data_IF_603919217259
#
_entry.id   IF_603919217259
#
_cell.length_a   1.000
_cell.length_b   1.000
_cell.length_c   1.000
_cell.angle_alpha   90.00
_cell.angle_beta   90.00
_cell.angle_gamma   90.00
#
_symmetry.space_group_name_H-M   'P 1'
#
loop_
_entity.id
_entity.type
_entity.pdbx_description
1 polymer ?
#
# COMPACT_ATOMS: atom_id res chain seq x y z
N UNK A 1 1.93 17.56 11.38
CA UNK A 1 3.08 18.02 11.76
C UNK A 1 3.63 17.02 12.05
N UNK A 2 3.96 16.61 13.53
CA UNK A 2 4.38 15.37 14.20
C UNK A 2 4.09 13.84 13.79
N UNK A 3 2.85 13.69 13.49
CA UNK A 3 2.68 12.84 13.13
C UNK A 3 2.60 11.89 11.60
N UNK A 4 2.89 13.34 10.92
CA UNK A 4 2.88 12.84 9.32
C UNK A 4 4.45 12.62 9.18
N UNK A 5 5.36 13.34 9.96
CA UNK A 5 6.51 13.01 10.01
C UNK A 5 6.71 11.17 10.85
N UNK A 6 6.25 10.81 11.73
CA UNK A 6 6.06 9.42 12.06
C UNK A 6 5.44 8.63 10.90
N UNK A 7 4.62 8.94 9.89
CA UNK A 7 4.12 7.79 9.02
C UNK A 7 4.95 8.02 8.22
N UNK A 8 5.59 9.05 7.69
CA UNK A 8 6.63 9.16 6.54
C UNK A 8 7.60 8.22 7.38
N UNK A 9 8.40 8.28 8.49
CA UNK A 9 9.61 7.94 8.77
C UNK A 9 9.53 6.13 8.86
N UNK A 10 7.63 5.50 9.30
CA UNK A 10 7.06 4.39 9.44
C UNK A 10 7.36 3.79 8.17
N UNK A 11 6.62 4.31 7.38
CA UNK A 11 6.63 4.01 5.58
C UNK A 11 8.15 4.54 4.83
N UNK A 12 9.22 4.71 4.97
CA UNK A 12 11.03 4.98 4.84
C UNK A 12 11.40 3.39 5.63
N UNK A 13 10.87 3.37 6.59
CA UNK A 13 11.47 2.02 7.75
C UNK A 13 11.26 0.82 6.82
N UNK A 14 9.41 1.02 6.24
CA UNK A 14 9.42 -0.30 6.07
C UNK A 14 9.60 -1.15 4.73
N UNK A 15 9.61 0.14 3.60
CA UNK A 15 10.23 -0.40 2.45
C UNK A 15 12.00 -0.09 2.29
N UNK A 16 12.29 0.68 3.50
CA UNK A 16 13.94 0.07 3.60
C UNK A 16 13.88 -1.38 3.82
N UNK A 17 13.55 -2.00 5.19
CA UNK A 17 13.79 -2.72 5.74
C UNK A 17 13.13 -3.82 5.17
N UNK A 18 11.87 -4.29 4.40
CA UNK A 18 11.37 -4.88 3.64
C UNK A 18 12.11 -5.25 2.31
N UNK A 19 12.62 -3.97 1.80
CA UNK A 19 13.32 -3.69 0.77
C UNK A 19 14.85 -4.68 0.52
N UNK A 20 15.49 -4.46 1.74
CA UNK A 20 16.83 -5.61 2.03
C UNK A 20 16.56 -6.92 2.09
N UNK A 21 14.87 -7.05 2.78
CA UNK A 21 14.71 -8.30 3.03
C UNK A 21 14.68 -9.13 1.44
N UNK A 22 13.17 -8.41 0.55
CA UNK A 22 13.19 -8.94 -0.93
C UNK A 22 14.28 -8.88 -1.41
N UNK A 23 15.38 -8.07 -1.73
CA UNK A 23 16.70 -8.56 -2.35
C UNK A 23 17.29 -9.51 -1.90
N UNK A 24 17.55 -9.99 -0.69
CA UNK A 24 17.93 -10.80 0.37
C UNK A 24 18.08 -12.25 -0.36
N UNK A 25 16.29 -12.12 0.03
CA UNK A 25 15.42 -13.47 -0.68
C UNK A 25 15.66 -13.80 -2.55
N UNK A 26 15.51 -12.57 -3.01
CA UNK A 26 15.43 -12.64 -4.20
C UNK A 26 17.04 -13.43 -4.52
N UNK A 27 17.99 -12.98 -3.79
CA UNK A 27 19.53 -13.33 -4.47
C UNK A 27 19.42 -15.10 -4.05
N UNK A 28 18.47 -15.52 -2.75
CA UNK A 28 18.64 -16.85 -2.66
C UNK A 28 18.11 -17.53 -3.73
N UNK A 29 16.95 -16.99 -4.27
CA UNK A 29 15.99 -17.59 -5.10
C UNK A 29 16.94 -17.96 -6.67
N UNK A 30 17.91 -16.57 -7.23
CA UNK A 30 18.67 -17.06 -8.48
C UNK A 30 19.72 -17.49 -8.10
N UNK A 31 20.20 -17.73 -6.94
CA UNK A 31 21.50 -18.97 -6.62
C UNK A 31 20.94 -20.22 -6.29
N UNK A 32 19.12 -20.45 -6.52
CA UNK A 32 18.64 -21.44 -6.12
C UNK A 32 18.83 -22.61 -4.50
N UNK A 33 18.20 -23.07 -4.64
CA UNK A 33 18.01 -23.74 -3.47
C UNK A 33 19.54 -24.40 -2.78
N UNK A 34 19.78 -25.01 -3.82
CA UNK A 34 21.17 -25.79 -3.52
C UNK A 34 22.58 -25.26 -3.07
N UNK A 35 22.45 -24.17 -4.17
CA UNK A 35 23.51 -23.06 -3.81
C UNK A 35 23.42 -22.10 -2.20
N UNK A 36 22.42 -21.82 -2.03
CA UNK A 36 21.86 -21.18 -0.75
C UNK A 36 22.06 -22.58 0.07
N UNK A 37 21.71 -23.69 0.29
CA UNK A 37 21.67 -24.93 0.95
C UNK A 37 23.42 -25.52 1.59
N UNK A 38 23.90 -25.14 -0.01
CA UNK A 38 25.57 -25.44 0.74
C UNK A 38 26.20 -24.06 1.28
N UNK A 39 25.73 -22.58 1.40
CA UNK A 39 25.91 -21.68 1.86
C UNK A 39 25.71 -22.20 3.57
N UNK A 40 24.32 -22.60 3.92
CA UNK A 40 24.11 -22.74 5.48
C UNK A 40 24.70 -23.88 5.93
N UNK A 41 25.10 -24.99 4.89
CA UNK A 41 25.74 -26.17 5.17
C UNK A 41 27.10 -25.36 5.93
N UNK A 42 28.13 -24.73 5.22
CA UNK A 42 29.27 -23.89 5.33
C UNK A 42 29.22 -23.42 7.02
N UNK A 43 28.01 -22.98 7.08
CA UNK A 43 27.70 -22.23 8.66
C UNK A 43 27.49 -22.76 9.41
N UNK A 44 27.28 -24.22 9.44
CA UNK A 44 26.93 -25.56 10.30
C UNK A 44 25.49 -25.99 10.77
N UNK A 45 24.23 -25.25 9.60
CA UNK A 45 23.19 -25.63 9.27
C UNK A 45 22.80 -26.84 9.69
N UNK A 46 21.89 -26.92 10.78
CA UNK A 46 21.10 -28.39 10.88
C UNK A 46 20.23 -28.34 9.45
N UNK A 47 19.71 -29.29 9.02
CA UNK A 47 18.88 -29.53 7.56
C UNK A 47 19.35 -28.35 6.61
N UNK A 48 20.50 -28.26 6.19
CA UNK A 48 21.14 -27.05 5.29
C UNK A 48 19.79 -26.50 4.03
N UNK A 49 18.91 -26.97 3.18
CA UNK A 49 17.88 -26.92 2.30
C UNK A 49 16.69 -26.73 2.89
N UNK A 50 16.67 -26.88 4.33
CA UNK A 50 15.00 -26.48 5.12
C UNK A 50 15.02 -24.74 5.28
N UNK A 51 16.27 -25.23 5.81
CA UNK A 51 17.02 -22.97 6.16
C UNK A 51 17.18 -22.63 4.73
N UNK A 52 17.60 -23.28 3.53
CA UNK A 52 17.82 -22.71 2.42
C UNK A 52 15.70 -22.00 1.84
N UNK A 53 15.46 -23.43 1.80
CA UNK A 53 14.27 -22.78 1.59
C UNK A 53 13.09 -21.66 2.82
N UNK A 54 13.60 -21.90 3.67
CA UNK A 54 12.23 -20.87 4.57
C UNK A 54 13.03 -19.41 4.94
N UNK A 55 14.15 -19.58 4.79
CA UNK A 55 14.73 -18.01 4.54
C UNK A 55 14.84 -17.41 3.09
N UNK A 56 14.70 -17.98 2.18
CA UNK A 56 14.54 -17.28 0.54
C UNK A 56 13.03 -17.20 0.85
N UNK A 57 11.94 -17.93 1.16
CA UNK A 57 10.27 -17.56 0.87
C UNK A 57 10.35 -16.37 2.11
N UNK A 58 10.54 -16.86 3.64
CA UNK A 58 10.45 -15.65 4.27
C UNK A 58 11.10 -13.91 4.42
N UNK A 59 11.94 -14.19 3.38
CA UNK A 59 12.45 -12.75 3.40
C UNK A 59 11.79 -11.87 2.12
N UNK A 60 11.95 -13.36 0.72
CA UNK A 60 11.09 -12.84 -0.31
C UNK A 60 9.59 -12.07 0.31
N UNK A 61 8.34 -12.93 0.64
CA UNK A 61 6.93 -13.03 0.94
C UNK A 61 7.21 -11.95 2.04
N UNK A 62 7.78 -12.04 3.10
CA UNK A 62 7.90 -11.00 4.00
C UNK A 62 8.32 -9.70 4.02
N UNK A 63 9.35 -9.66 3.13
CA UNK A 63 9.93 -8.43 2.16
C UNK A 63 9.05 -7.42 1.85
N UNK A 64 7.83 -8.58 0.78
CA UNK A 64 7.20 -7.73 0.15
C UNK A 64 6.12 -7.65 0.74
N UNK A 65 5.47 -7.77 1.64
CA UNK A 65 4.30 -7.87 2.87
C UNK A 65 4.61 -6.50 3.11
N UNK A 66 5.63 -6.40 3.95
CA UNK A 66 6.64 -5.42 4.68
C UNK A 66 6.53 -4.10 4.05
N UNK A 67 6.76 -3.99 2.65
CA UNK A 67 6.54 -2.75 1.99
C UNK A 67 5.20 -2.32 1.65
N UNK A 68 4.50 -3.55 1.60
CA UNK A 68 2.91 -2.78 1.22
C UNK A 68 2.35 -2.74 2.44
N UNK A 69 2.78 -2.66 3.39
CA UNK A 69 2.35 -2.61 4.60
C UNK A 69 1.55 -3.92 5.09
N UNK A 70 1.45 -4.64 4.82
CA UNK A 70 0.30 -5.76 5.58
C UNK A 70 1.08 -6.58 6.11
N UNK A 71 -0.18 -6.54 7.37
CA UNK A 71 0.26 -7.07 8.65
C UNK A 71 1.15 -6.96 9.07
N UNK A 72 1.74 -5.86 9.23
CA UNK A 72 3.27 -5.21 9.56
C UNK A 72 3.62 -5.59 10.74
N UNK A 73 2.49 -5.77 11.54
CA UNK A 73 2.70 -6.66 13.16
C UNK A 73 3.30 -7.80 12.83
N UNK A 74 2.37 -8.66 12.14
CA UNK A 74 3.09 -10.11 12.39
C UNK A 74 3.91 -10.23 11.47
N UNK A 75 4.28 -9.85 10.21
CA UNK A 75 5.34 -10.10 9.38
C UNK A 75 6.45 -9.55 9.88
N UNK A 76 6.33 -8.23 10.72
CA UNK A 76 7.46 -7.78 11.26
C UNK A 76 8.28 -8.75 12.64
N UNK A 77 7.44 -9.48 12.84
CA UNK A 77 7.84 -10.70 13.87
C UNK A 77 8.22 -11.93 13.09
N UNK A 78 7.77 -12.05 12.06
CA UNK A 78 8.34 -13.13 11.20
C UNK A 78 9.30 -12.67 10.78
N UNK A 79 9.80 -11.47 10.05
CA UNK A 79 11.31 -11.32 9.90
C UNK A 79 12.29 -11.25 10.77
N UNK A 80 11.75 -11.17 12.28
CA UNK A 80 12.47 -11.23 13.54
C UNK A 80 12.47 -12.50 13.83
N UNK A 81 12.01 -13.22 13.62
CA UNK A 81 12.19 -14.67 14.61
C UNK A 81 13.04 -15.31 13.00
N UNK A 82 13.40 -15.35 11.71
CA UNK A 82 14.09 -15.68 10.88
C UNK A 82 15.23 -14.80 10.99
N UNK A 83 15.39 -13.65 11.24
CA UNK A 83 17.08 -12.97 11.28
C UNK A 83 17.68 -13.74 12.73
N UNK A 84 16.84 -13.41 13.95
CA UNK A 84 17.47 -14.59 14.61
C UNK A 84 18.04 -16.03 15.08
N UNK A 85 16.61 -16.91 13.71
CA UNK A 85 17.13 -18.18 13.84
C UNK A 85 18.09 -18.20 12.40
N UNK A 86 18.93 -17.39 11.98
CA UNK A 86 19.49 -17.37 10.94
C UNK A 86 21.27 -16.89 12.09
N UNK A 87 20.36 -15.99 12.69
CA UNK A 87 21.86 -15.92 14.22
C UNK A 87 22.48 -16.52 14.65
N UNK A 88 21.25 -17.89 15.28
CA UNK A 88 21.79 -18.66 16.19
C UNK A 88 22.51 -19.96 15.00
N UNK A 89 22.01 -19.98 14.14
CA UNK A 89 22.45 -20.59 12.92
C UNK A 89 24.21 -20.58 12.73
N UNK A 90 24.03 -19.38 12.72
CA UNK A 90 24.89 -18.62 11.40
C UNK A 90 26.70 -19.00 12.13
N UNK A 91 27.34 -19.99 12.56
CA UNK A 91 28.27 -20.13 12.79
C UNK A 91 29.29 -19.06 12.59
N UNK A 92 30.22 -18.30 13.73
CA UNK A 92 31.14 -17.06 12.89
C UNK A 92 31.92 -17.17 11.96
N UNK A 93 31.96 -17.10 10.67
CA UNK A 93 32.98 -17.22 9.90
C UNK A 93 33.24 -15.60 9.25
N UNK A 94 32.36 -14.74 9.63
CA UNK A 94 32.11 -13.32 9.07
C UNK A 94 31.26 -12.41 9.76
N UNK A 95 32.24 -11.32 10.16
CA UNK A 95 31.38 -10.65 11.06
C UNK A 95 30.36 -9.47 10.34
N UNK A 96 30.82 -8.91 8.89
CA UNK A 96 29.79 -8.12 8.49
C UNK A 96 28.26 -8.76 7.91
N UNK A 97 28.12 -9.88 8.04
CA UNK A 97 26.77 -10.77 7.83
C UNK A 97 25.92 -10.56 9.02
N UNK A 98 26.76 -10.63 10.29
CA UNK A 98 26.28 -10.46 11.90
C UNK A 98 25.76 -8.97 11.90
N UNK A 99 26.66 -7.47 11.59
CA UNK A 99 25.71 -6.53 12.07
C UNK A 99 24.41 -6.27 11.06
N UNK A 100 24.13 -6.98 9.70
CA UNK A 100 23.61 -6.69 8.77
C UNK A 100 21.85 -7.84 9.96
N UNK A 101 22.17 -8.84 10.10
CA UNK A 101 21.38 -9.65 10.94
C UNK A 101 20.92 -8.85 11.86
N UNK A 102 21.60 -8.70 12.87
CA UNK A 102 21.32 -7.66 13.98
C UNK A 102 20.85 -6.25 13.44
N UNK A 103 21.19 -5.50 12.81
CA UNK A 103 20.20 -4.66 12.66
C UNK A 103 18.69 -4.91 11.96
N UNK A 104 18.49 -5.80 10.97
CA UNK A 104 17.70 -6.12 10.03
C UNK A 104 16.89 -6.74 11.54
N UNK A 105 17.18 -7.58 11.43
CA UNK A 105 15.81 -8.16 13.19
C UNK A 105 15.69 -6.86 14.05
N UNK A 106 16.87 -6.01 14.85
CA UNK A 106 15.97 -4.85 15.45
C UNK A 106 15.20 -4.16 14.94
N UNK A 107 15.36 -3.72 13.82
CA UNK A 107 14.11 -2.75 12.44
C UNK A 107 12.94 -3.51 12.92
N UNK A 108 12.77 -4.99 12.46
CA UNK A 108 12.02 -5.85 11.92
C UNK A 108 11.05 -5.76 13.14
N UNK A 109 11.92 -5.93 14.83
CA UNK A 109 10.86 -5.93 16.06
C UNK A 109 10.38 -4.52 16.40
N UNK A 110 10.64 -3.61 15.75
CA UNK A 110 10.40 -2.45 16.04
C UNK A 110 9.43 -1.75 15.54
N UNK A 111 9.44 -2.35 13.83
CA UNK A 111 8.30 -2.44 12.35
C UNK A 111 7.12 -3.22 13.27
N UNK A 112 7.28 -3.92 14.17
CA UNK A 112 6.16 -4.85 14.61
C UNK A 112 5.55 -4.08 15.72
N UNK A 113 6.43 -3.62 16.58
CA UNK A 113 5.62 -2.93 17.56
C UNK A 113 5.35 -1.73 17.30
N UNK A 114 5.57 -0.68 16.38
CA UNK A 114 4.86 0.78 16.23
C UNK A 114 4.42 0.36 15.08
N UNK A 115 4.25 -0.67 14.09
CA UNK A 115 3.08 -0.76 13.30
C UNK A 115 3.28 -0.24 12.13
N UNK A 116 2.13 -0.17 11.09
CA UNK A 116 1.93 0.02 9.86
C UNK A 116 1.99 1.57 9.52
N UNK A 117 1.92 2.32 10.27
CA UNK A 117 1.64 4.08 10.04
C UNK A 117 0.39 4.08 9.03
N UNK A 118 -0.38 5.09 8.61
CA UNK A 118 -1.42 5.52 7.98
C UNK A 118 -1.39 5.23 6.81
N UNK A 119 0.15 5.23 5.60
CA UNK A 119 0.75 4.63 4.42
C UNK A 119 0.51 3.14 4.68
N UNK A 120 -0.29 2.05 4.57
CA UNK A 120 -0.63 1.20 4.81
C UNK A 120 -1.73 0.86 4.62
N UNK A 121 -1.72 -0.82 3.76
CA UNK A 121 -2.97 -1.23 3.19
C UNK A 121 -3.36 -1.82 5.04
N UNK A 122 -3.07 -2.24 6.00
CA UNK A 122 -3.63 -2.41 6.69
C UNK A 122 -4.35 -1.09 7.49
N UNK A 123 -3.95 0.38 7.52
CA UNK A 123 -4.44 0.98 7.27
C UNK A 123 -6.12 1.51 6.81
N UNK A 124 -5.67 1.02 5.81
CA UNK A 124 -7.16 1.17 4.73
C UNK A 124 -7.99 -0.18 4.89
N UNK A 125 -7.93 -1.24 5.60
CA UNK A 125 -8.72 -2.00 5.91
C UNK A 125 -9.51 -1.61 6.90
N UNK A 126 -8.13 -1.26 8.25
CA UNK A 126 -9.35 -0.46 9.15
C UNK A 126 -10.31 0.54 9.38
N UNK A 127 -9.82 1.24 8.20
CA UNK A 127 -10.97 2.66 8.00
C UNK A 127 -12.04 2.34 7.24
N UNK A 128 -11.86 1.26 6.30
CA UNK A 128 -13.31 0.61 5.31
C UNK A 128 -13.69 -0.03 6.04
N UNK A 129 -13.03 -1.16 7.27
CA UNK A 129 -14.08 -1.86 8.31
C UNK A 129 -14.92 -0.76 9.27
N UNK A 130 -14.08 0.58 9.89
CA UNK A 130 -14.73 1.48 10.39
C UNK A 130 -16.21 1.74 9.25
N UNK A 131 -16.54 2.25 8.42
CA UNK A 131 -17.07 2.85 7.21
C UNK A 131 -18.59 2.05 7.33
N UNK A 132 -17.78 0.67 6.88
CA UNK A 132 -18.78 -0.98 7.10
C UNK A 132 -19.87 -0.91 8.19
N UNK A 133 -19.11 -0.74 9.22
CA UNK A 133 -19.76 -0.81 10.74
C UNK A 133 -20.57 0.19 11.03
N UNK A 134 -20.54 1.69 10.96
CA UNK A 134 -21.13 2.67 11.05
C UNK A 134 -22.63 2.87 10.12
N UNK A 135 -22.03 2.02 8.40
CA UNK A 135 -23.53 1.94 7.76
C UNK A 135 -24.39 0.89 8.04
N UNK A 136 -23.81 -0.17 8.64
CA UNK A 136 -24.80 -1.01 9.45
C UNK A 136 -25.08 -0.70 10.84
N UNK A 137 -24.71 0.05 11.63
CA UNK A 137 -25.79 0.72 12.66
C UNK A 137 -26.99 1.50 11.82
N UNK A 138 -26.51 2.57 10.94
CA UNK A 138 -27.37 3.29 10.43
C UNK A 138 -28.84 3.01 9.93
N UNK A 139 -28.29 1.56 9.20
CA UNK A 139 -29.13 0.72 8.28
C UNK A 139 -30.10 0.03 9.31
N UNK A 140 -29.58 -0.21 10.32
CA UNK A 140 -30.25 -1.13 11.67
C UNK A 140 -31.07 0.10 12.28
N UNK A 141 -30.72 1.38 12.36
CA UNK A 141 -31.50 2.19 13.34
C UNK A 141 -33.04 2.85 12.62
N UNK A 142 -32.80 2.99 10.80
CA UNK A 142 -33.42 3.05 10.09
C UNK A 142 -34.10 2.01 9.86
N UNK A 143 -34.57 0.55 9.78
CA UNK A 143 -34.96 -0.24 10.13
C UNK A 143 -35.66 -0.34 11.05
N UNK A 144 -34.77 -0.38 11.86
CA UNK A 144 -35.93 -0.22 14.02
C UNK A 144 -37.02 1.03 13.77
N UNK A 145 -36.98 2.14 13.01
CA UNK A 145 -37.47 3.42 12.78
C UNK A 145 -38.89 2.87 11.81
N UNK A 146 -38.76 2.23 10.83
CA UNK A 146 -39.89 1.86 9.48
C UNK A 146 -41.02 0.31 10.70
N UNK A 147 -39.80 -0.35 11.39
CA UNK A 147 -41.03 -1.15 12.44
C UNK A 147 -41.61 -0.58 13.63
N UNK A 148 -41.04 0.21 14.23
CA UNK A 148 -42.22 1.42 14.79
C UNK A 148 -43.11 1.66 14.16
N UNK A 149 -42.77 2.48 13.28
CA UNK A 149 -43.81 3.08 12.19
C UNK A 149 -44.87 2.35 11.62
N UNK A 150 -44.80 1.05 11.74
CA UNK A 150 -45.09 -0.28 11.17
C UNK A 150 -46.60 -0.40 12.11
N UNK A 151 -45.87 -0.40 13.71
CA UNK A 151 -46.37 -1.33 14.75
C UNK A 151 -47.11 -0.28 14.79
N UNK A 152 -47.27 1.35 14.82
CA UNK A 152 -48.19 2.56 15.13
C UNK A 152 -49.54 2.73 14.04
N UNK A 153 -50.84 1.30 14.46
CA UNK A 153 -51.78 1.70 14.21
C UNK A 153 -51.80 2.98 13.58
N UNK A 154 -53.01 3.31 12.46
CA UNK A 154 -53.83 5.00 12.01
C UNK A 154 -54.44 5.26 12.95
N UNK A 155 -54.85 4.67 14.38
CA UNK A 155 -56.16 5.53 15.26
C UNK A 155 -55.79 6.56 15.67
N UNK A 156 -55.25 7.71 14.97
CA UNK A 156 -56.35 8.65 15.65
C UNK A 156 -56.54 9.39 14.16
N UNK A 157 -58.48 9.31 13.84
CA UNK A 157 -58.97 10.12 12.86
C UNK A 157 -59.51 11.53 13.81
N UNK A 158 -58.82 12.45 12.84
CA UNK A 158 -59.11 13.72 13.35
C UNK A 158 -60.86 14.22 13.12
N UNK A 159 -61.14 14.04 14.43
CA UNK A 159 -62.85 14.01 14.98
C UNK A 159 -63.13 15.02 13.71
N UNK A 160 -64.61 14.40 13.14
CA UNK A 160 -65.08 15.38 12.27
C UNK A 160 -66.09 15.82 13.23
N UNK A 161 -66.33 16.83 13.63
CA UNK A 161 -67.63 17.97 14.30
C UNK A 161 -67.36 19.22 13.33
N UNK A 162 -68.39 19.45 12.34
CA UNK A 162 -69.16 20.05 11.81
C UNK A 162 -70.40 19.86 10.89
N UNK A 163 -71.44 19.52 12.23
CA UNK A 163 -72.62 19.85 11.61
C UNK A 163 -73.62 20.81 11.68
N UNK A 164 -73.59 22.05 10.94
CA UNK A 164 -74.58 22.65 11.16
C UNK A 164 -74.78 23.36 9.44
N UNK A 165 -75.61 23.18 8.82
CA UNK A 165 -76.16 24.14 7.80
C UNK A 165 -77.02 24.61 7.82
N UNK A 166 -77.73 25.66 7.32
CA UNK A 166 -77.91 25.89 5.62
C UNK A 166 -77.70 27.82 5.91
N UNK A 167 -76.74 28.55 4.59
CA UNK A 167 -77.57 29.47 3.85
C UNK A 167 -76.95 29.42 2.48
N UNK A 168 -77.61 29.81 1.14
CA UNK A 168 -76.96 29.85 0.08
C UNK A 168 -76.92 30.86 -0.53
N UNK A 169 -75.57 30.86 -1.71
CA UNK A 169 -75.87 31.55 -2.67
C UNK A 169 -74.77 30.87 -4.41
N UNK A 170 -75.31 30.42 -5.61
CA UNK A 170 -75.05 30.43 -6.44
C UNK A 170 -73.06 30.14 -6.74
N UNK A 171 -73.18 29.79 -7.90
CA UNK A 171 -72.86 29.30 -8.87
C UNK A 171 -72.01 30.03 -9.73
N UNK A 172 -70.77 30.60 -10.50
CA UNK A 172 -70.82 28.96 -11.55
C UNK A 172 -69.52 27.86 -11.94
N UNK A 173 -69.31 27.22 -12.50
CA UNK A 173 -67.54 26.41 -12.72
C UNK A 173 -67.87 26.28 -14.75
N UNK A 174 -66.94 26.18 -15.24
CA UNK A 174 -65.96 24.66 -14.98
C UNK A 174 -64.60 25.20 -15.79
N UNK A 175 -63.65 24.37 -15.17
CA UNK A 175 -62.53 23.77 -16.89
C UNK A 175 -61.30 23.69 -17.04
N UNK A 176 -60.15 23.63 -16.00
CA UNK A 176 -58.59 23.21 -16.67
C UNK A 176 -59.15 21.93 -17.94
N UNK A 177 -57.82 21.59 -18.20
CA UNK A 177 -56.94 20.24 -18.00
C UNK A 177 -55.53 20.45 -18.74
N UNK A 178 -54.69 19.82 -17.79
CA UNK A 178 -53.30 19.04 -18.26
C UNK A 178 -52.45 19.94 -19.28
N UNK A 179 -51.02 20.05 -18.65
CA UNK A 179 -49.82 18.46 -18.92
C UNK A 179 -49.27 18.88 -20.48
N UNK A 180 -48.05 18.35 -20.95
CA UNK A 180 -46.64 17.58 -19.90
C UNK A 180 -45.43 18.09 -20.08
N UNK A 181 -44.21 17.19 -19.74
CA UNK A 181 -43.13 17.28 -20.27
C UNK A 181 -42.30 18.14 -20.28
N UNK A 182 -40.91 17.94 -19.66
CA UNK A 182 -39.83 17.19 -20.04
C UNK A 182 -39.00 16.92 -21.40
N UNK A 183 -37.90 17.66 -21.44
CA UNK A 183 -36.91 17.90 -22.29
C UNK A 183 -35.48 18.80 -21.51
N UNK A 184 -34.42 18.45 -21.03
CA UNK A 184 -33.40 18.62 -21.85
C UNK A 184 -32.41 17.79 -22.51
N UNK A 185 -31.52 17.86 -23.72
CA UNK A 185 -30.18 18.86 -23.07
C UNK A 185 -29.52 19.51 -24.04
N UNK A 186 -28.45 20.66 -23.55
CA UNK A 186 -27.39 20.27 -24.53
C UNK A 186 -26.51 19.51 -25.18
N UNK A 187 -25.31 19.79 -26.89
CA UNK A 187 -25.02 20.82 -26.86
C UNK A 187 -25.11 21.12 -28.59
N UNK A 188 -24.46 22.60 -28.86
CA UNK A 188 -23.57 22.76 -30.15
C UNK A 188 -22.34 23.04 -30.38
N UNK A 189 -21.63 23.00 -31.33
CA UNK A 189 -20.09 23.36 -31.25
C UNK A 189 -19.69 24.79 -31.90
N UNK A 190 -19.58 25.48 -32.00
CA UNK A 190 -18.52 26.38 -33.00
C UNK A 190 -16.88 26.80 -33.08
N UNK A 191 -16.95 25.71 -34.20
CA UNK A 191 -15.17 26.28 -35.93
C UNK A 191 -14.35 27.30 -34.93
N UNK A 192 -13.51 26.02 -36.20
CA UNK A 192 -11.93 26.46 -36.20
C UNK A 192 -11.62 27.51 -37.03
N UNK A 193 -10.55 28.21 -36.80
CA UNK A 193 -9.36 28.40 -37.87
C UNK A 193 -8.43 29.33 -37.57
N UNK A 194 -7.15 29.01 -37.25
CA UNK A 194 -5.85 27.92 -38.40
C UNK A 194 -4.74 28.28 -37.68
N UNK A 195 -4.02 27.06 -37.65
CA UNK A 195 -3.53 26.41 -39.15
C UNK A 195 -2.28 27.98 -39.74
N UNK A 196 -1.02 27.51 -39.85
CA UNK A 196 0.10 26.41 -40.07
C UNK A 196 1.34 27.08 -38.53
N UNK A 197 2.19 26.49 -39.24
CA UNK A 197 2.75 25.28 -39.52
C UNK A 197 4.17 24.67 -38.83
N UNK A 198 5.27 23.65 -39.50
CA UNK A 198 5.89 23.06 -39.16
C UNK A 198 7.63 23.09 -39.02
N UNK A 199 8.32 23.29 -37.58
CA UNK A 199 9.52 22.65 -38.14
C UNK A 199 9.71 21.33 -37.37
N UNK A 200 10.96 20.46 -38.32
CA UNK A 200 11.13 19.03 -37.67
C UNK A 200 12.57 19.35 -37.35
N UNK A 201 12.78 17.92 -36.21
CA UNK A 201 13.54 17.51 -35.78
C UNK A 201 15.15 18.14 -35.56
N UNK A 202 16.34 17.02 -35.14
CA UNK A 202 16.75 15.94 -34.72
C UNK A 202 16.88 15.50 -33.10
N UNK A 203 16.63 14.15 -32.81
CA UNK A 203 17.60 13.58 -31.41
C UNK A 203 19.05 13.23 -31.86
N UNK A 204 19.74 12.68 -30.62
CA UNK A 204 20.86 12.71 -30.54
C UNK A 204 21.91 12.21 -30.92
N UNK A 205 23.23 12.20 -30.65
CA UNK A 205 24.55 11.63 -31.57
C UNK A 205 25.36 11.31 -30.48
N UNK A 206 26.16 10.06 -30.21
CA UNK A 206 26.99 9.32 -29.59
C UNK A 206 27.88 9.46 -29.85
N UNK A 207 29.79 9.41 -28.98
CA UNK A 207 30.89 8.94 -29.03
C UNK A 207 32.09 10.23 -28.73
N UNK A 208 32.72 9.46 -28.00
CA UNK A 208 34.15 9.55 -27.88
C UNK A 208 34.64 11.16 -27.13
N UNK A 209 35.42 10.90 -26.04
CA UNK A 209 36.79 11.22 -25.22
C UNK A 209 36.53 13.25 -24.92
N UNK A 210 36.97 13.25 -23.97
CA UNK A 210 38.57 13.61 -23.64
C UNK A 210 38.60 13.59 -22.21
N UNK A 211 39.97 12.31 -21.38
CA UNK A 211 39.82 12.14 -20.27
C UNK A 211 41.22 13.40 -20.39
N UNK A 212 40.92 14.18 -19.10
CA UNK A 212 41.81 15.14 -18.80
C UNK A 212 41.80 15.22 -17.34
N UNK A 213 42.77 14.88 -16.47
CA UNK A 213 43.12 15.48 -14.68
C UNK A 213 43.39 14.51 -13.85
N UNK A 214 44.30 13.07 -14.27
CA UNK A 214 44.73 12.20 -12.99
C UNK A 214 45.97 11.54 -13.81
N UNK A 215 47.09 12.32 -12.71
CA UNK A 215 48.11 11.25 -13.04
C UNK A 215 48.17 10.04 -13.08
N UNK A 216 49.17 8.89 -13.89
CA UNK A 216 49.33 8.05 -13.84
C UNK A 216 50.73 7.80 -12.76
N UNK A 217 50.67 7.07 -11.72
CA UNK A 217 52.24 6.66 -10.75
C UNK A 217 53.26 6.21 -12.25
N UNK A 218 54.13 6.42 -12.10
CA UNK A 218 55.66 5.74 -12.95
C UNK A 218 55.67 4.24 -12.79
N UNK A 219 55.79 3.37 -13.66
CA UNK A 219 56.27 1.62 -13.98
C UNK A 219 57.32 1.85 -12.48
N UNK A 220 56.96 0.97 -11.90
CA UNK A 220 58.30 0.54 -10.83
C UNK A 220 59.34 -0.38 -12.18
N UNK A 221 60.19 -0.72 -12.60
CA UNK A 221 61.30 -1.39 -13.07
C UNK A 221 61.52 -2.60 -12.16
N UNK A 222 61.47 -3.39 -12.09
CA UNK A 222 62.33 -4.83 -11.89
C UNK A 222 63.62 -4.40 -12.05
N UNK A 223 64.48 -4.45 -11.21
CA UNK A 223 65.95 -4.71 -11.70
C UNK A 223 65.87 -6.28 -11.60
N UNK A 224 67.00 -6.81 -12.98
CA UNK A 224 67.50 -7.97 -12.24
C UNK A 224 68.86 -8.08 -11.73
N UNK A 225 69.22 -9.44 -11.17
CA UNK A 225 70.05 -9.46 -10.13
C UNK A 225 71.41 -9.73 -10.57
N UNK A 226 72.63 -9.28 -9.81
CA UNK A 226 73.82 -9.90 -9.52
C UNK A 226 74.54 -9.28 -7.78
N UNK A 227 75.10 -9.93 -7.67
CA UNK A 227 76.03 -11.52 -7.20
C UNK A 227 75.70 -11.57 -5.85
#
# INVERSE_FOLDING_TARGET
>A
MKQALRDLAALVARVGVGGIFFANGWTKLEDGLKATGAKFQAQGAPAPGAWATVTMLTELIGGALLIAGLAVSVTGLILFAEALGVFVVATPLNPISLNELVLLGVASLLLAVVGAGRASVDHMVVIRRRESEAANEFAADTEADRVIASLRDPDTSPASDKSRAPETERQEEPADPAATEDTAPHPRPRAKSGETRRTEDPAPVPGDTLVAGRKKPPPRTRRPASD
#
